data_IF_518421311805
#
_entry.id   IF_518421311805
#
_cell.length_a   1.000
_cell.length_b   1.000
_cell.length_c   1.000
_cell.angle_alpha   90.00
_cell.angle_beta   90.00
_cell.angle_gamma   90.00
#
_symmetry.space_group_name_H-M   'P 1'
#
loop_
_entity.id
_entity.type
_entity.pdbx_description
1 polymer ?
#
# COMPACT_ATOMS: atom_id res chain seq x y z
N UNK A 1 -5.82 -10.43 7.18
CA UNK A 1 -6.90 -10.16 5.69
C UNK A 1 -6.24 -10.07 4.37
N UNK A 2 -6.88 -10.72 3.36
CA UNK A 2 -6.74 -10.61 1.83
C UNK A 2 -7.37 -10.12 0.97
N UNK A 3 -6.68 -9.03 -0.10
CA UNK A 3 -7.61 -8.56 -0.79
C UNK A 3 -6.92 -8.83 -2.90
N UNK A 4 -7.54 -10.29 -3.55
CA UNK A 4 -7.35 -10.60 -4.20
C UNK A 4 -6.43 -11.66 -3.95
N UNK A 5 -6.45 -12.77 -3.24
CA UNK A 5 -5.41 -13.12 -2.82
C UNK A 5 -3.84 -12.65 -2.24
N UNK A 6 -3.38 -11.43 -2.01
CA UNK A 6 -2.44 -10.98 -1.47
C UNK A 6 -2.56 -10.81 0.02
N UNK A 7 -1.92 -11.56 0.65
CA UNK A 7 -2.00 -11.56 2.01
C UNK A 7 -1.60 -10.37 2.58
N UNK A 8 -2.06 -10.17 4.03
CA UNK A 8 -1.77 -8.98 5.07
C UNK A 8 -1.50 -9.40 6.04
N UNK A 9 -0.65 -8.77 6.85
CA UNK A 9 -0.64 -8.87 8.62
C UNK A 9 -0.90 -7.11 9.00
N UNK A 10 -2.24 -7.10 9.75
CA UNK A 10 -2.96 -5.55 9.89
C UNK A 10 -1.65 -5.43 11.50
N UNK A 11 -1.25 -4.41 11.67
CA UNK A 11 -0.76 -3.91 13.02
C UNK A 11 -1.56 -2.70 13.47
N UNK A 12 -2.38 -2.65 14.75
CA UNK A 12 -2.97 -1.00 14.73
C UNK A 12 -1.85 -0.75 15.91
N UNK A 13 -1.22 0.27 15.46
CA UNK A 13 -0.13 1.43 16.17
C UNK A 13 -0.83 2.06 17.00
N UNK A 14 -2.24 2.73 16.68
CA UNK A 14 -2.96 3.53 17.38
C UNK A 14 -3.16 3.39 19.15
N UNK A 15 -3.77 2.48 19.30
CA UNK A 15 -3.81 1.76 20.54
C UNK A 15 -3.35 1.01 21.11
N UNK A 16 -2.06 0.52 20.66
CA UNK A 16 -0.99 -0.71 20.32
C UNK A 16 0.14 0.36 20.39
N UNK A 17 1.00 0.43 21.77
CA UNK A 17 2.48 0.71 21.63
C UNK A 17 3.42 -0.20 21.24
N UNK A 18 3.77 -0.33 19.80
CA UNK A 18 4.94 -1.01 19.30
C UNK A 18 5.58 -0.74 18.38
N UNK A 19 7.04 -0.75 18.17
CA UNK A 19 8.06 -0.90 16.81
C UNK A 19 8.70 -2.31 16.34
N UNK A 20 8.19 -2.19 14.91
CA UNK A 20 8.79 -3.51 14.56
C UNK A 20 9.64 -2.96 13.74
N UNK A 21 11.10 -3.63 14.07
CA UNK A 21 12.46 -3.66 13.50
C UNK A 21 12.12 -4.63 11.84
N UNK A 22 12.93 -4.17 10.79
CA UNK A 22 12.74 -4.72 9.37
C UNK A 22 13.15 -5.90 10.06
N UNK A 23 14.04 -6.68 10.98
CA UNK A 23 14.30 -8.10 10.85
C UNK A 23 13.08 -8.90 11.91
N UNK A 24 12.00 -8.21 12.41
CA UNK A 24 11.13 -8.51 13.29
C UNK A 24 10.12 -8.97 12.04
N UNK A 25 9.73 -7.78 11.21
CA UNK A 25 8.78 -7.93 10.49
C UNK A 25 9.30 -9.43 9.07
N UNK A 26 10.77 -9.78 9.02
CA UNK A 26 11.28 -10.46 7.89
C UNK A 26 10.66 -11.93 9.28
N UNK A 27 10.89 -11.64 10.10
CA UNK A 27 10.42 -13.01 11.14
C UNK A 27 9.20 -13.23 10.82
N UNK A 28 8.60 -12.03 11.29
CA UNK A 28 6.67 -12.48 11.01
C UNK A 28 6.41 -13.17 9.84
N UNK A 29 7.30 -12.50 9.14
CA UNK A 29 6.74 -12.82 7.44
C UNK A 29 6.58 -14.39 7.03
N UNK A 30 7.81 -14.81 7.87
CA UNK A 30 8.35 -15.95 7.15
C UNK A 30 6.89 -16.93 7.51
N UNK A 31 6.68 -17.98 6.04
CA UNK A 31 5.66 -18.36 6.15
C UNK A 31 5.64 -20.14 7.19
N UNK A 32 6.61 -20.19 7.32
CA UNK A 32 7.00 -21.69 8.06
C UNK A 32 7.67 -21.86 9.54
N UNK A 33 7.84 -20.27 10.01
CA UNK A 33 8.41 -20.12 11.12
C UNK A 33 7.47 -18.52 12.53
N UNK A 34 7.33 -18.28 11.29
CA UNK A 34 6.17 -16.75 11.40
C UNK A 34 4.82 -16.61 11.25
N UNK A 35 4.05 -15.93 10.80
CA UNK A 35 2.27 -15.58 10.55
C UNK A 35 2.24 -16.50 9.32
N UNK A 36 3.53 -15.23 8.77
CA UNK A 36 3.41 -15.93 7.02
C UNK A 36 2.26 -14.86 6.48
N UNK A 37 2.46 -13.47 5.78
CA UNK A 37 2.10 -12.88 4.69
C UNK A 37 2.77 -12.34 3.70
N UNK A 38 2.38 -11.82 2.81
CA UNK A 38 3.13 -10.43 1.73
C UNK A 38 3.42 -9.39 1.75
N UNK A 39 2.25 -8.17 2.35
CA UNK A 39 2.88 -7.18 3.55
C UNK A 39 2.01 -7.34 4.70
N UNK A 40 3.19 -6.11 5.35
CA UNK A 40 2.35 -6.00 6.72
C UNK A 40 2.18 -4.59 6.37
N UNK A 41 0.86 -4.64 6.88
CA UNK A 41 -0.02 -3.39 7.04
C UNK A 41 0.10 -2.55 8.50
N UNK A 42 0.71 -1.05 8.51
CA UNK A 42 0.42 -0.66 10.03
C UNK A 42 -0.83 0.55 9.90
N UNK A 43 -1.21 1.12 10.51
CA UNK A 43 -2.28 1.87 11.10
C UNK A 43 -1.26 2.72 12.18
N UNK A 44 -0.83 4.15 11.44
CA UNK A 44 -0.37 5.21 12.79
C UNK A 44 -1.44 6.21 12.98
N UNK A 45 -1.15 7.30 13.65
CA UNK A 45 -1.72 8.08 13.39
C UNK A 45 -0.87 8.87 12.59
N UNK A 46 -1.96 10.38 11.45
CA UNK A 46 -1.58 10.87 10.66
C UNK A 46 -0.41 11.92 11.29
N UNK A 47 0.11 12.32 10.40
CA UNK A 47 1.09 13.41 10.98
C UNK A 47 0.56 14.77 9.95
N UNK A 48 -0.35 14.43 9.10
CA UNK A 48 -0.80 15.62 8.36
C UNK A 48 -2.33 15.77 8.57
N UNK A 49 -2.72 17.05 9.01
CA UNK A 49 -3.66 17.45 9.79
C UNK A 49 -5.32 16.74 8.80
N UNK A 50 -4.83 16.87 8.04
CA UNK A 50 -6.29 16.54 6.88
C UNK A 50 -6.47 14.81 6.28
N UNK A 51 -5.22 14.10 6.86
CA UNK A 51 -5.61 12.28 7.21
C UNK A 51 -6.50 12.23 8.20
N UNK A 52 -6.86 11.28 7.83
CA UNK A 52 -7.29 10.36 9.34
C UNK A 52 -6.44 9.13 9.55
N UNK A 53 -5.64 8.92 9.15
CA UNK A 53 -4.98 8.15 9.23
C UNK A 53 -3.67 8.15 8.57
N UNK A 54 -2.52 7.82 8.90
CA UNK A 54 -1.48 7.36 8.29
C UNK A 54 -1.47 5.88 7.88
N UNK A 55 -1.50 5.46 6.50
CA UNK A 55 -1.20 4.33 6.29
C UNK A 55 0.60 3.96 5.98
N UNK A 56 0.98 2.82 6.06
CA UNK A 56 2.47 2.73 5.91
C UNK A 56 2.87 0.88 5.44
N UNK A 57 3.12 0.44 5.01
CA UNK A 57 3.19 -1.15 4.40
C UNK A 57 4.68 -1.11 3.98
N UNK A 58 4.87 -2.57 4.43
CA UNK A 58 5.88 -3.51 4.68
C UNK A 58 6.34 -5.15 3.92
N UNK A 59 7.26 -4.67 3.24
CA UNK A 59 7.46 -6.05 2.67
C UNK A 59 7.89 -7.41 3.36
N UNK A 60 8.18 -8.50 3.07
CA UNK A 60 8.65 -9.69 3.51
C UNK A 60 9.94 -9.57 4.40
N UNK A 61 10.67 -8.88 3.62
CA UNK A 61 12.19 -8.07 3.69
C UNK A 61 12.08 -7.04 4.82
N UNK A 62 11.38 -6.25 5.24
CA UNK A 62 10.87 -5.46 6.42
C UNK A 62 11.21 -3.95 5.89
N UNK A 63 11.53 -3.88 4.27
CA UNK A 63 11.30 -2.41 3.63
C UNK A 63 10.27 -1.90 3.58
N UNK A 64 10.20 -0.36 3.49
CA UNK A 64 8.61 0.53 3.17
C UNK A 64 8.62 0.14 1.86
N UNK A 65 7.29 -0.53 1.52
CA UNK A 65 6.77 -0.24 0.42
C UNK A 65 5.94 0.90 -0.14
N UNK A 66 5.76 1.68 -1.28
CA UNK A 66 5.13 3.06 -1.12
C UNK A 66 3.69 3.26 -0.97
N UNK A 67 2.84 2.34 -1.80
CA UNK A 67 1.76 1.91 -2.31
C UNK A 67 0.92 1.06 -2.84
N UNK A 68 0.04 0.49 -1.97
CA UNK A 68 -0.49 -1.29 -2.66
C UNK A 68 -1.96 -1.04 -2.31
N UNK A 69 -2.64 -0.79 -3.89
CA UNK A 69 -4.24 -0.85 -3.81
C UNK A 69 -4.67 -1.76 -2.89
N UNK A 70 -4.17 -2.71 -2.73
CA UNK A 70 -4.96 -4.28 -2.29
C UNK A 70 -5.11 -3.59 -0.62
N UNK A 71 -3.58 -3.78 -0.11
CA UNK A 71 -3.70 -2.93 0.72
C UNK A 71 -4.49 -2.33 1.60
N UNK A 72 -4.80 -0.98 0.92
CA UNK A 72 -5.74 0.03 1.22
C UNK A 72 -6.72 -0.35 1.00
N UNK A 73 -7.58 -1.10 0.55
CA UNK A 73 -8.83 -1.32 1.00
C UNK A 73 -9.07 -2.68 2.02
N UNK A 74 -7.87 -3.31 2.46
CA UNK A 74 -7.98 -4.12 3.60
C UNK A 74 -7.76 -3.44 4.41
N UNK A 75 -7.04 -2.41 4.87
CA UNK A 75 -6.47 -0.85 5.54
C UNK A 75 -7.90 -0.17 5.96
N UNK A 76 -8.79 0.01 5.12
CA UNK A 76 -9.80 0.83 5.13
C UNK A 76 -11.31 0.12 5.82
N UNK A 77 -11.18 -1.29 5.50
CA UNK A 77 -11.72 -2.13 6.45
C UNK A 77 -11.73 -2.95 7.69
N UNK A 78 -10.45 -2.79 7.69
CA UNK A 78 -10.30 -3.43 8.94
C UNK A 78 -10.32 -1.85 10.49
N UNK A 79 -9.93 -0.89 9.84
CA UNK A 79 -9.94 0.57 10.82
C UNK A 79 -11.55 0.89 10.91
N UNK A 80 -12.73 0.48 9.93
CA UNK A 80 -14.05 0.30 10.21
C UNK A 80 -14.51 -0.39 11.13
N UNK A 81 -14.07 -1.93 11.26
CA UNK A 81 -14.18 -3.29 11.58
C UNK A 81 -13.64 -3.29 13.00
N UNK A 82 -12.89 -2.56 13.20
CA UNK A 82 -12.10 -2.31 14.31
C UNK A 82 -12.72 -0.87 15.37
N UNK A 83 -13.96 -0.23 14.62
CA UNK A 83 -14.25 0.73 15.24
C UNK A 83 -13.27 1.58 15.85
N UNK A 84 -12.25 1.93 15.02
CA UNK A 84 -11.78 2.78 15.28
C UNK A 84 -11.89 4.36 14.07
N UNK A 85 -12.95 4.18 13.46
CA UNK A 85 -13.49 5.35 12.92
C UNK A 85 -14.83 4.99 12.74
N UNK A 86 -15.82 5.67 12.61
CA UNK A 86 -17.35 5.70 11.73
C UNK A 86 -17.33 6.15 10.82
N UNK A 87 -16.51 6.98 10.16
CA UNK A 87 -16.73 7.15 8.25
C UNK A 87 -16.05 6.64 7.41
N UNK A 88 -17.29 6.58 6.16
CA UNK A 88 -17.28 5.79 5.55
C UNK A 88 -15.55 6.16 4.25
N UNK A 89 -16.06 7.25 4.22
CA UNK A 89 -14.53 7.81 3.10
C UNK A 89 -13.59 8.24 4.06
N UNK A 90 -12.25 7.75 4.11
CA UNK A 90 -10.90 7.81 4.89
C UNK A 90 -9.90 8.29 4.11
N UNK A 91 -9.48 9.19 4.10
CA UNK A 91 -8.25 10.61 3.58
C UNK A 91 -7.03 9.15 4.66
N UNK A 92 -6.40 8.75 3.83
CA UNK A 92 -5.08 8.29 4.05
C UNK A 92 -3.96 8.90 3.89
N UNK A 93 -2.75 9.03 4.64
CA UNK A 93 -1.47 9.87 4.59
C UNK A 93 -0.42 8.44 4.32
N UNK A 94 -0.24 8.44 2.96
CA UNK A 94 1.08 7.60 2.22
C UNK A 94 2.56 8.48 1.83
N UNK A 95 3.49 7.35 1.82
CA UNK A 95 4.95 7.98 2.25
C UNK A 95 4.80 9.63 0.48
N UNK A 96 4.29 9.63 -0.23
CA UNK A 96 4.37 10.11 -1.32
C UNK A 96 2.97 11.37 -1.33
N UNK A 97 2.21 11.34 -0.51
CA UNK A 97 0.68 12.19 -0.24
C UNK A 97 -0.40 11.28 0.33
N UNK A 98 -1.45 11.55 0.00
CA UNK A 98 -2.77 10.98 0.03
C UNK A 98 -3.26 10.28 -0.87
N UNK A 99 -4.24 9.43 -0.27
CA UNK A 99 -5.05 8.70 -1.07
C UNK A 99 -6.30 8.19 -0.14
N UNK A 100 -7.45 8.32 -1.13
CA UNK A 100 -8.82 8.30 -0.75
C UNK A 100 -8.99 6.79 -0.67
N UNK A 101 -9.81 5.74 0.59
CA UNK A 101 -10.43 5.00 0.31
C UNK A 101 -11.70 5.28 0.80
N UNK A 102 -13.31 4.66 0.32
CA UNK A 102 -14.45 4.85 0.21
C UNK A 102 -15.00 3.46 0.51
N UNK A 103 -15.46 3.09 1.64
CA UNK A 103 -16.31 1.71 1.98
C UNK A 103 -17.41 1.75 0.84
N UNK A 104 -17.87 0.65 0.22
CA UNK A 104 -19.13 1.01 -0.52
C UNK A 104 -19.92 0.19 -0.06
N UNK A 105 -21.39 -0.31 -0.32
CA UNK A 105 -22.46 -1.45 -0.09
C UNK A 105 -21.67 -3.27 -0.31
N UNK A 106 -22.05 -3.78 0.27
CA UNK A 106 -21.48 -5.18 0.35
C UNK A 106 -20.21 -5.38 0.58
N UNK A 107 -19.35 -4.60 1.20
CA UNK A 107 -17.97 -4.48 1.89
C UNK A 107 -17.07 -4.25 0.43
N UNK A 108 -17.47 -3.58 -0.28
CA UNK A 108 -16.50 -3.06 -1.40
C UNK A 108 -15.92 -2.34 -1.10
N UNK A 109 -14.69 -1.84 -1.33
CA UNK A 109 -13.99 -0.59 -0.97
C UNK A 109 -13.44 -0.13 -2.72
N UNK A 110 -13.65 1.88 -2.97
CA UNK A 110 -13.25 2.29 -3.43
C UNK A 110 -12.12 2.93 -3.06
N UNK A 111 -10.49 2.99 -4.09
CA UNK A 111 -9.51 3.32 -3.47
C UNK A 111 -9.01 4.48 -4.76
N UNK A 112 -9.31 5.84 -4.24
CA UNK A 112 -8.52 6.87 -5.31
C UNK A 112 -6.78 6.90 -5.13
N UNK A 113 -6.10 6.34 -6.41
CA UNK A 113 -4.55 6.66 -6.02
C UNK A 113 -4.28 7.05 -6.74
N UNK A 114 -5.14 8.62 -7.24
CA UNK A 114 -4.54 9.53 -7.93
C UNK A 114 -4.31 9.36 -9.63
N UNK A 115 -4.30 10.13 -10.19
CA UNK A 115 -3.76 10.23 -11.78
C UNK A 115 -2.59 9.66 -12.31
N UNK A 116 -2.65 8.21 -13.27
CA UNK A 116 -1.44 7.97 -13.44
C UNK A 116 -0.31 8.67 -14.24
N UNK A 117 0.73 8.73 -14.12
CA UNK A 117 1.41 9.09 -14.82
C UNK A 117 2.22 8.09 -16.05
N UNK A 118 2.32 9.04 -17.12
CA UNK A 118 3.16 8.31 -18.53
C UNK A 118 4.29 8.93 -18.86
N UNK A 119 4.37 10.40 -18.24
CA UNK A 119 5.90 10.77 -17.98
C UNK A 119 7.43 9.83 -18.32
N UNK A 120 7.59 9.31 -19.29
CA UNK A 120 8.96 8.67 -20.02
C UNK A 120 9.95 8.85 -18.51
N UNK A 121 10.45 10.14 -17.65
CA UNK A 121 11.36 10.33 -16.90
C UNK A 121 10.81 9.55 -15.37
N UNK A 122 9.42 9.78 -15.64
CA UNK A 122 8.64 8.95 -13.98
C UNK A 122 8.86 7.65 -14.21
N UNK A 123 9.47 6.83 -14.86
CA UNK A 123 9.27 5.38 -15.23
C UNK A 123 10.75 5.12 -14.55
N UNK A 124 10.88 4.18 -13.15
CA UNK A 124 12.31 3.82 -12.59
C UNK A 124 13.30 3.21 -13.60
N UNK A 125 13.23 2.99 -15.38
CA UNK A 125 14.09 2.52 -15.99
C UNK A 125 15.07 3.09 -16.39
N UNK A 126 16.54 3.06 -16.14
CA UNK A 126 17.17 4.00 -17.14
C UNK A 126 17.54 3.09 -18.62
N UNK A 127 16.40 3.75 -19.68
CA UNK A 127 16.12 3.09 -21.14
C UNK A 127 17.28 3.75 -21.77
N UNK A 128 18.55 2.91 -22.01
CA UNK A 128 19.36 2.77 -22.99
C UNK A 128 19.55 2.98 -24.58
N UNK A 129 17.38 2.79 -24.69
CA UNK A 129 16.61 2.81 -25.91
C UNK A 129 16.12 3.81 -26.06
N UNK A 130 15.66 3.94 -27.75
CA UNK A 130 14.79 5.07 -27.95
C UNK A 130 12.77 4.31 -27.53
N UNK A 131 12.91 4.81 -26.76
CA UNK A 131 11.12 4.78 -25.95
C UNK A 131 10.56 5.57 -27.11
N UNK A 132 9.35 5.19 -27.88
CA UNK A 132 8.72 5.82 -28.19
C UNK A 132 7.27 5.79 -28.20
N UNK A 133 6.50 6.63 -26.76
CA UNK A 133 5.51 6.97 -26.93
C UNK A 133 4.20 7.07 -27.73
N UNK A 134 3.30 6.18 -27.90
CA UNK A 134 2.32 6.83 -29.34
C UNK A 134 1.25 6.54 -28.24
N UNK A 135 0.20 6.71 -27.92
CA UNK A 135 -1.32 7.00 -26.83
C UNK A 135 -0.65 6.21 -25.82
N UNK A 136 -1.29 5.52 -25.22
CA UNK A 136 -1.45 4.10 -23.92
C UNK A 136 -0.31 3.66 -24.24
N UNK A 137 0.45 3.27 -24.79
CA UNK A 137 1.36 2.17 -25.36
C UNK A 137 3.20 2.87 -25.31
N UNK A 138 3.77 2.03 -24.79
CA UNK A 138 5.36 2.30 -24.59
C UNK A 138 5.62 1.20 -25.43
N UNK A 139 6.33 0.97 -26.56
CA UNK A 139 7.07 -0.35 -27.82
C UNK A 139 8.67 -0.05 -26.41
N UNK A 140 8.80 -0.76 -25.83
CA UNK A 140 10.39 -1.69 -24.82
C UNK A 140 10.86 -1.95 -26.15
N UNK A 141 12.40 -1.62 -26.53
CA UNK A 141 12.81 -2.56 -27.93
C UNK A 141 14.13 -3.22 -26.65
N UNK A 142 14.19 -4.24 -26.18
CA UNK A 142 15.59 -4.64 -25.59
C UNK A 142 16.34 -5.54 -26.53
N UNK A 143 17.68 -5.30 -26.50
CA UNK A 143 18.38 -5.79 -27.27
C UNK A 143 18.90 -6.90 -26.40
N UNK A 144 17.83 -7.69 -26.31
CA UNK A 144 17.98 -9.28 -26.07
C UNK A 144 19.21 -9.94 -27.00
N UNK A 145 20.41 -10.35 -26.90
CA UNK A 145 21.20 -10.75 -27.69
C UNK A 145 20.83 -12.48 -27.16
#
# INVERSE_FOLDING_TARGET
MHGLGNDFAVVDLLTQRAKLSPAQIAALADRHRGIGFDQLLAVEPPRRPEADFRYRIFNTDGSEAEQCGNGARCFARFVVERGLTKKQTLVLEVPRGIITATLLDQGWVEVDMGAPSFALDAFPVTLGVRAQAQGLSVELSTDAG
#
